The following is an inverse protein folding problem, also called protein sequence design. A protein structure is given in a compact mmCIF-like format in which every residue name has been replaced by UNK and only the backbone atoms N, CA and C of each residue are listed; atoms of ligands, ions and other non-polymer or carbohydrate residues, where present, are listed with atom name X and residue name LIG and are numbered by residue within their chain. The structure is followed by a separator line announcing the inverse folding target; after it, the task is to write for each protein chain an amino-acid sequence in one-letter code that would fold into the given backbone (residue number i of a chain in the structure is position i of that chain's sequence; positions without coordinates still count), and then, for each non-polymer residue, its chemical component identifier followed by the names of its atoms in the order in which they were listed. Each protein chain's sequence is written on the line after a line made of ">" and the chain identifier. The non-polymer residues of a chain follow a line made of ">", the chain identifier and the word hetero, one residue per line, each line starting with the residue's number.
data_IF_762123093654
#
_entry.id   IF_762123093654
#
_cell.length_a   1.000
_cell.length_b   1.000
_cell.length_c   1.000
_cell.angle_alpha   90.00
_cell.angle_beta   90.00
_cell.angle_gamma   90.00
#
_symmetry.space_group_name_H-M   'P 1'
#
loop_
_entity.id
_entity.type
_entity.pdbx_description
1 polymer ?
#
# COMPACT_ATOMS: atom_id res chain seq x y z
N UNK A 1 5.95 -0.90 17.96
CA UNK A 1 6.41 -2.72 17.35
C UNK A 1 7.41 -2.85 16.40
N UNK A 2 7.33 -2.36 15.20
CA UNK A 2 7.77 -2.47 13.73
C UNK A 2 9.38 -2.32 14.26
N UNK A 3 10.22 -0.82 15.15
CA UNK A 3 11.00 -0.46 15.27
C UNK A 3 11.84 -2.01 16.37
N UNK A 4 10.41 -2.60 16.90
CA UNK A 4 10.97 -3.40 17.82
C UNK A 4 11.60 -5.20 17.38
N UNK A 5 11.43 -5.06 15.97
CA UNK A 5 11.08 -6.03 15.32
C UNK A 5 9.41 -6.85 15.57
N UNK A 6 8.43 -6.63 15.86
CA UNK A 6 7.38 -7.05 16.38
C UNK A 6 6.66 -7.04 14.79
N UNK A 7 5.87 -7.97 14.66
CA UNK A 7 5.42 -8.19 12.87
C UNK A 7 3.77 -7.56 13.63
N UNK A 8 3.25 -6.78 12.38
CA UNK A 8 1.89 -6.79 12.73
C UNK A 8 1.01 -7.48 11.69
N UNK A 9 0.07 -7.99 11.78
CA UNK A 9 -0.59 -8.91 11.01
C UNK A 9 -1.88 -8.08 11.11
N UNK A 10 -2.69 -8.53 9.58
CA UNK A 10 -3.77 -7.19 9.23
C UNK A 10 -4.78 -8.33 10.19
N UNK A 11 -5.72 -7.65 10.05
CA UNK A 11 -6.99 -8.04 10.68
C UNK A 11 -7.83 -9.23 10.10
N UNK A 12 -7.79 -10.43 10.53
CA UNK A 12 -8.52 -11.54 9.97
C UNK A 12 -10.03 -11.92 10.40
N UNK A 13 -11.18 -12.77 9.89
CA UNK A 13 -12.46 -12.66 10.37
C UNK A 13 -12.26 -13.97 11.42
N UNK A 14 -11.20 -14.62 10.91
CA UNK A 14 -11.28 -16.38 11.18
C UNK A 14 -10.37 -16.53 12.17
N UNK A 15 -9.08 -15.36 12.61
CA UNK A 15 -8.72 -15.33 13.43
C UNK A 15 -8.28 -14.30 14.60
N UNK A 16 -9.16 -12.89 13.84
CA UNK A 16 -8.73 -12.08 14.58
C UNK A 16 -9.52 -11.75 16.03
N UNK A 17 -9.57 -11.29 17.06
CA UNK A 17 -10.23 -11.16 18.34
C UNK A 17 -10.86 -9.61 17.97
N UNK A 18 -12.06 -9.32 19.05
CA UNK A 18 -12.12 -7.66 18.99
C UNK A 18 -11.35 -7.28 18.95
N UNK A 19 -10.22 -6.96 20.21
CA UNK A 19 -8.95 -6.40 20.37
C UNK A 19 -7.90 -6.74 19.49
N UNK A 20 -6.85 -6.13 19.80
CA UNK A 20 -5.58 -6.48 19.31
C UNK A 20 -5.50 -7.76 20.38
N UNK A 21 -4.39 -8.79 19.29
CA UNK A 21 -3.99 -10.14 20.09
C UNK A 21 -2.83 -10.26 19.94
N UNK A 22 -2.10 -10.93 20.54
CA UNK A 22 -0.73 -10.87 20.35
C UNK A 22 -0.61 -12.38 19.75
N UNK A 23 0.35 -13.11 19.14
CA UNK A 23 0.06 -14.28 18.54
C UNK A 23 1.52 -14.67 18.08
N UNK A 24 2.31 -15.02 19.06
CA UNK A 24 3.99 -15.84 19.18
C UNK A 24 4.74 -14.21 19.08
N UNK A 25 5.14 -13.99 18.19
CA UNK A 25 6.12 -12.76 17.90
C UNK A 25 5.63 -11.61 17.25
N UNK A 26 4.02 -11.77 16.98
CA UNK A 26 3.49 -10.92 16.16
C UNK A 26 2.31 -10.37 16.81
N UNK A 27 1.76 -9.26 16.39
CA UNK A 27 0.48 -8.91 16.98
C UNK A 27 -0.09 -8.44 15.81
N UNK A 28 -1.24 -9.38 16.24
CA UNK A 28 -2.99 -9.44 15.03
C UNK A 28 -3.42 -7.87 15.19
N UNK A 29 -4.31 -7.50 14.24
CA UNK A 29 -5.35 -6.27 14.51
C UNK A 29 -6.17 -6.34 14.55
N UNK A 30 -7.06 -5.78 15.71
CA UNK A 30 -8.71 -6.07 16.39
C UNK A 30 -9.46 -5.56 15.15
N UNK A 31 -10.32 -6.14 15.56
CA UNK A 31 -11.73 -6.32 14.87
C UNK A 31 -12.42 -4.74 14.43
N UNK A 32 -12.18 -4.52 15.63
CA UNK A 32 -13.04 -3.49 16.20
C UNK A 32 -12.26 -1.63 16.09
N UNK A 33 -10.87 -2.14 15.03
CA UNK A 33 -10.04 -1.02 14.40
C UNK A 33 -10.71 -0.85 12.95
N UNK A 34 -11.27 -1.53 12.70
CA UNK A 34 -11.81 -1.47 11.52
C UNK A 34 -13.62 -0.40 11.61
N UNK A 35 -13.05 0.74 10.73
CA UNK A 35 -13.80 1.95 10.77
C UNK A 35 -15.29 1.23 10.40
N UNK A 36 -16.42 2.36 11.14
CA UNK A 36 -17.63 2.24 10.65
C UNK A 36 -18.34 0.55 11.14
N UNK A 37 -17.65 -0.18 11.94
CA UNK A 37 -18.33 -1.40 12.43
C UNK A 37 -18.03 -1.07 13.72
N UNK A 38 -19.42 -1.40 14.53
CA UNK A 38 -19.81 -1.15 15.64
C UNK A 38 -18.81 -2.58 16.56
N UNK A 39 -18.72 -2.24 17.65
CA UNK A 39 -17.82 -2.93 18.39
C UNK A 39 -19.20 -4.39 18.31
N UNK A 40 -20.31 -4.37 19.65
CA UNK A 40 -21.13 -5.21 19.50
C UNK A 40 -21.25 -6.13 18.46
N UNK A 41 -21.17 -5.41 17.10
CA UNK A 41 -21.21 -6.42 15.93
C UNK A 41 -20.17 -6.84 15.48
N UNK A 42 -19.18 -6.76 16.01
CA UNK A 42 -17.64 -7.21 16.21
C UNK A 42 -17.87 -8.33 17.02
N UNK A 43 -18.69 -8.19 18.46
CA UNK A 43 -18.32 -9.13 19.22
C UNK A 43 -18.95 -10.56 19.17
N UNK A 44 -20.57 -10.11 18.72
CA UNK A 44 -21.67 -11.44 17.57
C UNK A 44 -20.82 -11.72 16.96
N UNK A 45 -19.94 -11.18 16.00
CA UNK A 45 -18.95 -11.88 14.91
C UNK A 45 -18.36 -13.03 15.44
N UNK A 46 -17.52 -12.61 16.49
CA UNK A 46 -16.74 -13.69 16.75
C UNK A 46 -17.13 -14.39 17.84
N UNK A 47 -18.18 -14.43 18.44
CA UNK A 47 -18.79 -15.57 19.29
C UNK A 47 -19.69 -16.24 18.22
N UNK A 48 -20.32 -15.92 17.66
CA UNK A 48 -20.80 -16.57 16.23
C UNK A 48 -19.80 -17.50 15.42
N UNK A 49 -18.67 -17.51 15.25
CA UNK A 49 -17.57 -17.89 15.05
C UNK A 49 -17.09 -19.08 16.32
N UNK A 50 -17.14 -18.87 17.51
CA UNK A 50 -16.72 -19.72 18.35
C UNK A 50 -18.09 -20.53 18.46
N UNK A 51 -19.04 -20.21 18.36
CA UNK A 51 -20.34 -21.26 18.68
C UNK A 51 -20.26 -22.37 17.51
N UNK A 52 -20.13 -22.18 15.94
CA UNK A 52 -20.24 -22.73 14.69
C UNK A 52 -18.92 -22.59 13.79
N UNK A 53 -17.96 -22.66 14.35
CA UNK A 53 -17.06 -22.45 13.73
C UNK A 53 -16.39 -22.23 12.83
N UNK A 54 -15.10 -21.96 12.01
CA UNK A 54 -14.64 -20.54 10.86
C UNK A 54 -15.56 -20.06 10.23
N UNK A 55 -15.55 -19.06 9.36
CA UNK A 55 -16.21 -18.57 7.95
C UNK A 55 -15.41 -19.32 6.96
N UNK A 56 -16.13 -19.94 6.12
CA UNK A 56 -16.23 -20.85 5.02
C UNK A 56 -15.00 -20.31 3.73
N UNK A 57 -16.52 -18.63 3.37
CA UNK A 57 -16.40 -18.14 2.26
C UNK A 57 -17.23 -16.59 2.42
N UNK A 58 -17.21 -15.90 1.76
CA UNK A 58 -17.81 -14.88 1.73
C UNK A 58 -19.26 -15.10 1.75
N UNK A 59 -19.82 -15.68 1.62
CA UNK A 59 -21.58 -16.09 1.98
C UNK A 59 -21.77 -16.40 2.80
N UNK A 60 -20.94 -17.60 3.24
CA UNK A 60 -21.44 -18.40 4.30
C UNK A 60 -21.24 -17.16 5.59
N UNK A 61 -20.04 -15.72 5.29
CA UNK A 61 -20.36 -15.05 6.43
C UNK A 61 -21.42 -14.44 6.70
N UNK A 62 -21.64 -13.99 4.92
CA UNK A 62 -23.00 -12.91 4.78
C UNK A 62 -24.18 -13.81 5.74
N UNK A 63 -24.51 -14.73 5.30
CA UNK A 63 -25.31 -15.52 5.75
C UNK A 63 -25.49 -15.62 7.04
N UNK A 64 -24.43 -16.27 8.11
CA UNK A 64 -24.79 -16.02 9.25
C UNK A 64 -24.74 -15.00 10.11
N UNK A 65 -23.54 -13.81 9.65
CA UNK A 65 -23.94 -13.04 10.44
C UNK A 65 -24.79 -11.80 10.29
N UNK A 66 -25.59 -11.74 8.90
CA UNK A 66 -26.87 -10.84 8.47
C UNK A 66 -28.04 -10.77 9.50
N UNK A 67 -28.25 -11.90 10.27
CA UNK A 67 -29.44 -11.72 11.50
C UNK A 67 -28.68 -10.69 12.92
N UNK A 68 -26.91 -10.48 12.59
CA UNK A 68 -26.10 -10.36 13.66
C UNK A 68 -26.13 -8.66 13.66
N UNK A 69 -26.38 -7.64 12.45
CA UNK A 69 -27.24 -6.43 12.15
C UNK A 69 -25.29 -6.00 11.18
N UNK A 70 -24.69 -6.93 10.33
CA UNK A 70 -23.45 -6.79 9.89
C UNK A 70 -24.11 -6.16 8.24
N UNK A 71 -24.15 -4.95 8.40
CA UNK A 71 -24.85 -4.30 6.92
C UNK A 71 -23.43 -4.16 5.84
N UNK A 72 -23.62 -3.75 4.47
CA UNK A 72 -23.17 -3.96 3.04
C UNK A 72 -22.19 -2.62 3.63
N UNK A 73 -21.99 -1.90 4.31
CA UNK A 73 -20.92 -0.68 4.68
C UNK A 73 -19.99 -1.47 5.58
N UNK A 74 -20.40 -2.21 6.37
CA UNK A 74 -19.13 -3.10 7.28
C UNK A 74 -18.71 -4.61 6.44
N UNK A 75 -19.52 -4.85 5.76
CA UNK A 75 -18.74 -6.14 4.49
C UNK A 75 -17.78 -5.72 3.81
N UNK A 76 -17.93 -4.17 3.52
CA UNK A 76 -17.31 -3.51 2.23
C UNK A 76 -16.21 -2.84 2.95
N UNK A 77 -15.87 -2.67 4.49
CA UNK A 77 -14.79 -2.00 4.96
C UNK A 77 -13.81 -3.68 5.72
N UNK A 78 -14.37 -4.81 5.85
CA UNK A 78 -14.29 -6.00 5.85
C UNK A 78 -13.14 -6.15 4.94
N UNK A 79 -13.64 -6.10 3.20
CA UNK A 79 -13.04 -6.50 2.08
C UNK A 79 -11.50 -5.24 2.16
N UNK A 80 -12.15 -4.10 2.18
CA UNK A 80 -10.95 -3.02 2.49
C UNK A 80 -9.82 -3.58 3.45
N UNK A 81 -10.17 -3.96 4.25
CA UNK A 81 -9.46 -3.84 5.52
C UNK A 81 -8.40 -5.48 5.45
N UNK A 82 -8.88 -5.82 4.25
CA UNK A 82 -8.35 -7.30 3.65
C UNK A 82 -8.51 -8.64 4.67
N UNK A 83 -9.71 -8.37 5.20
CA UNK A 83 -9.92 -9.11 6.90
C UNK A 83 -10.85 -10.64 6.51
N UNK A 84 -10.94 -10.80 4.96
CA UNK A 84 -11.62 -12.05 4.13
C UNK A 84 -10.08 -12.57 3.57
N UNK A 85 -9.03 -12.15 3.69
CA UNK A 85 -8.03 -12.58 2.42
C UNK A 85 -7.13 -14.16 2.53
N UNK A 86 -8.04 -14.63 3.75
CA UNK A 86 -8.14 -16.07 4.41
C UNK A 86 -9.08 -17.04 3.39
N UNK A 87 -9.89 -16.23 2.82
CA UNK A 87 -11.09 -16.94 1.81
C UNK A 87 -10.48 -17.66 1.13
N UNK A 88 -9.63 -16.59 0.11
CA UNK A 88 -8.78 -17.56 -1.33
C UNK A 88 -9.45 -16.68 -2.47
N UNK A 89 -10.88 -15.83 -2.23
CA UNK A 89 -11.12 -14.70 -3.03
C UNK A 89 -9.85 -13.54 -3.08
N UNK A 90 -9.79 -12.60 -4.11
CA UNK A 90 -9.18 -11.51 -3.84
C UNK A 90 -10.32 -10.68 -3.61
N UNK A 91 -9.59 -9.10 -3.25
CA UNK A 91 -10.42 -8.11 -2.26
C UNK A 91 -11.15 -7.93 -3.71
N UNK A 92 -10.84 -7.81 -4.54
CA UNK A 92 -11.33 -6.61 -5.92
C UNK A 92 -12.40 -8.29 -6.35
N UNK A 93 -12.52 -9.42 -6.27
CA UNK A 93 -13.50 -10.14 -6.74
C UNK A 93 -14.56 -9.86 -5.40
N UNK A 94 -14.28 -9.88 -4.28
CA UNK A 94 -15.33 -9.99 -3.29
C UNK A 94 -15.67 -8.50 -3.43
N UNK A 95 -15.11 -7.36 -3.76
CA UNK A 95 -15.91 -6.30 -3.58
C UNK A 95 -16.42 -6.45 -4.93
N UNK A 96 -16.76 -6.85 -5.71
CA UNK A 96 -17.57 -7.02 -7.12
C UNK A 96 -19.13 -7.75 -7.03
N UNK A 97 -18.72 -8.67 -5.84
CA UNK A 97 -20.40 -9.48 -5.92
C UNK A 97 -20.70 -9.22 -4.37
N UNK A 98 -20.52 -8.85 -3.23
CA UNK A 98 -20.22 -8.65 -1.87
C UNK A 98 -21.96 -8.05 -1.55
N UNK A 99 -22.57 -6.97 -2.71
CA UNK A 99 -23.44 -6.23 -2.64
C UNK A 99 -25.06 -7.25 -3.12
N UNK A 100 -24.27 -8.00 -3.84
CA UNK A 100 -25.20 -8.82 -4.75
C UNK A 100 -25.82 -9.88 -3.79
N UNK A 101 -24.88 -10.38 -2.79
CA UNK A 101 -24.97 -11.30 -2.05
C UNK A 101 -25.53 -11.07 -0.66
N UNK A 102 -25.50 -10.08 -0.51
CA UNK A 102 -26.04 -9.01 0.48
C UNK A 102 -28.48 -9.29 0.06
N UNK A 103 -27.80 -8.94 -0.93
CA UNK A 103 -29.95 -8.40 -1.57
C UNK A 103 -30.20 -10.18 -1.25
N UNK A 104 -29.35 -11.25 -2.40
CA UNK A 104 -29.83 -12.77 -2.08
C UNK A 104 -30.52 -13.02 -0.93
N UNK A 105 -29.27 -12.60 0.32
CA UNK A 105 -29.16 -13.87 1.53
C UNK A 105 -30.61 -12.85 2.51
N UNK A 106 -31.04 -11.68 1.80
CA UNK A 106 -31.90 -11.05 2.25
C UNK A 106 -33.35 -11.11 1.91
N UNK A 107 -33.61 -11.29 0.33
CA UNK A 107 -34.67 -11.48 0.35
C UNK A 107 -34.96 -13.08 0.74
N UNK A 108 -33.90 -13.88 0.33
CA UNK A 108 -34.45 -15.38 1.25
C UNK A 108 -35.00 -15.47 2.39
N UNK A 109 -34.32 -14.18 3.25
CA UNK A 109 -35.17 -14.29 4.43
C UNK A 109 -36.23 -13.78 4.64
N UNK A 110 -36.82 -12.94 3.89
CA UNK A 110 -37.76 -12.37 3.62
C UNK A 110 -38.94 -13.71 3.24
N UNK A 111 -38.70 -14.09 2.14
CA UNK A 111 -39.22 -15.74 1.56
C UNK A 111 -40.11 -16.31 2.82
N UNK A 112 -38.50 -17.03 3.40
CA UNK A 112 -39.14 -18.16 4.49
C UNK A 112 -39.72 -17.02 5.53
N UNK A 113 -39.62 -16.22 5.97
CA UNK A 113 -40.63 -15.49 6.49
C UNK A 113 -41.57 -15.39 6.47
N UNK A 114 -42.09 -15.23 5.29
CA UNK A 114 -43.97 -15.20 5.05
C UNK A 114 -44.07 -16.65 4.71
N UNK A 115 -43.58 -17.79 5.18
CA UNK A 115 -44.08 -18.84 4.68
C UNK A 115 -44.05 -19.58 3.56
N UNK A 116 -43.37 -18.81 2.26
CA UNK A 116 -42.37 -19.49 0.77
C UNK A 116 -41.22 -20.24 1.26
N UNK A 117 -41.42 -21.46 1.05
CA UNK A 117 -39.91 -22.42 1.13
C UNK A 117 -39.60 -21.70 0.22
N UNK A 118 -38.20 -21.21 0.80
CA UNK A 118 -37.27 -20.78 -0.45
C UNK A 118 -36.95 -22.04 -1.48
N UNK A 119 -36.42 -21.74 -2.84
CA UNK A 119 -35.79 -22.69 -3.71
C UNK A 119 -34.51 -23.81 -3.28
N UNK A 120 -33.99 -23.16 -2.13
CA UNK A 120 -33.02 -23.64 -1.39
C UNK A 120 -33.18 -24.54 -0.29
N UNK A 121 -34.47 -24.39 0.37
CA UNK A 121 -34.72 -25.88 0.94
C UNK A 121 -35.23 -26.89 0.62
N UNK A 122 -35.51 -27.02 -0.98
CA UNK A 122 -36.27 -27.95 -1.62
C UNK A 122 -34.78 -28.52 -2.40
N UNK A 123 -33.59 -27.58 -2.31
CA UNK A 123 -32.83 -28.46 -3.52
C UNK A 123 -31.20 -29.17 -3.19
N UNK A 124 -31.71 -30.32 -3.53
CA UNK A 124 -30.36 -31.44 -3.25
C UNK A 124 -28.82 -30.49 -3.11
N UNK A 125 -28.08 -30.76 -2.38
CA UNK A 125 -26.48 -30.75 -1.82
C UNK A 125 -25.83 -30.08 -3.40
N UNK A 126 -26.24 -31.20 -4.20
CA UNK A 126 -25.78 -31.11 -5.48
C UNK A 126 -26.57 -29.31 -5.95
N UNK A 127 -27.39 -29.93 -6.08
CA UNK A 127 -28.30 -28.43 -7.05
C UNK A 127 -27.52 -26.93 -6.40
N UNK A 128 -27.55 -26.85 -4.95
CA UNK A 128 -26.94 -25.83 -4.14
C UNK A 128 -25.73 -24.95 -4.05
N UNK A 129 -24.91 -26.29 -4.55
CA UNK A 129 -23.63 -25.72 -5.63
C UNK A 129 -23.71 -24.90 -7.39
N UNK A 130 -24.82 -25.21 -7.88
CA UNK A 130 -25.47 -24.66 -9.25
C UNK A 130 -25.65 -22.81 -8.63
N UNK A 131 -26.30 -22.71 -7.24
CA UNK A 131 -26.68 -21.14 -7.20
C UNK A 131 -25.84 -20.54 -6.33
N UNK A 132 -24.66 -21.44 -5.62
CA UNK A 132 -23.09 -20.47 -5.24
C UNK A 132 -23.01 -19.19 -5.94
N UNK A 133 -22.71 -17.72 -5.89
CA UNK A 133 -22.44 -16.96 -6.89
C UNK A 133 -20.79 -17.30 -6.96
N UNK A 134 -21.00 -17.38 -8.65
CA UNK A 134 -19.63 -17.54 -9.27
C UNK A 134 -18.95 -15.98 -8.70
N UNK A 135 -17.67 -16.35 -8.96
CA UNK A 135 -16.28 -15.06 -8.15
C UNK A 135 -15.59 -14.62 -9.46
N UNK A 136 -16.18 -13.52 -10.02
CA UNK A 136 -15.81 -13.31 -11.15
C UNK A 136 -14.16 -13.83 -11.80
N UNK A 137 -13.72 -14.00 -12.75
CA UNK A 137 -12.37 -14.16 -13.38
C UNK A 137 -11.58 -12.58 -13.81
N UNK A 138 -11.37 -12.25 -12.61
CA UNK A 138 -10.90 -11.19 -12.84
C UNK A 138 -9.63 -10.93 -11.39
N UNK A 139 -8.17 -10.22 -11.68
CA UNK A 139 -7.21 -10.14 -10.93
C UNK A 139 -7.19 -9.28 -10.02
N UNK A 140 -6.38 -8.97 -8.91
CA UNK A 140 -6.22 -8.70 -7.68
C UNK A 140 -5.87 -7.18 -7.87
N UNK A 141 -6.48 -6.15 -6.91
CA UNK A 141 -6.12 -4.71 -7.01
C UNK A 141 -4.25 -4.79 -7.00
N UNK A 142 -3.90 -3.72 -7.42
CA UNK A 142 -2.36 -3.39 -7.56
C UNK A 142 -2.13 -3.10 -5.95
N UNK A 143 -0.72 -3.14 -5.34
CA UNK A 143 -0.25 -3.34 -4.32
C UNK A 143 -0.85 -1.59 -3.58
N UNK A 144 -0.37 -0.73 -4.47
CA UNK A 144 -1.06 0.33 -3.94
C UNK A 144 -2.48 0.89 -3.16
N UNK A 145 -3.25 0.20 -4.28
CA UNK A 145 -4.35 0.50 -4.25
C UNK A 145 -4.94 -0.32 -2.88
N UNK A 146 -4.58 -1.32 -2.85
CA UNK A 146 -4.64 -2.69 -1.19
C UNK A 146 -4.37 -1.64 -0.29
N UNK A 147 -3.19 -0.97 -0.06
CA UNK A 147 -2.47 -0.59 0.57
C UNK A 147 -3.59 1.24 1.58
N UNK A 148 -3.72 1.63 0.16
CA UNK A 148 -4.58 3.20 0.47
C UNK A 148 -6.19 2.43 1.07
N UNK A 149 -6.72 0.93 0.60
CA UNK A 149 -8.29 0.74 1.29
C UNK A 149 -7.83 0.72 3.23
N UNK A 150 -7.06 0.05 2.97
CA UNK A 150 -6.28 -0.32 4.40
C UNK A 150 -6.31 0.82 5.26
N UNK A 151 -5.51 2.12 4.79
CA UNK A 151 -5.24 3.25 5.16
C UNK A 151 -6.41 4.07 5.21
N UNK A 152 -7.80 3.77 4.53
CA UNK A 152 -8.54 4.75 4.62
C UNK A 152 -9.74 3.79 5.99
N UNK A 153 -9.82 2.56 6.01
CA UNK A 153 -10.39 1.76 6.82
C UNK A 153 -10.00 1.55 7.93
N UNK A 154 -8.68 1.02 8.79
CA UNK A 154 -8.00 0.76 9.43
C UNK A 154 -7.11 1.58 10.07
N UNK A 155 -6.42 3.08 9.16
CA UNK A 155 -5.77 4.33 9.53
C UNK A 155 -4.36 3.72 9.23
N UNK A 156 -3.95 2.54 8.88
CA UNK A 156 -2.36 2.07 8.98
C UNK A 156 -2.37 1.02 7.68
N UNK A 157 -1.26 1.15 6.76
CA UNK A 157 -0.70 -0.36 6.16
C UNK A 157 -0.22 -1.50 6.63
N UNK A 158 -1.21 -2.13 6.85
CA UNK A 158 -1.20 -3.45 7.47
C UNK A 158 -0.69 -4.12 6.52
N UNK A 159 -0.94 -4.78 5.01
CA UNK A 159 0.14 -5.40 4.71
C UNK A 159 1.49 -5.13 3.55
N UNK A 160 1.54 -4.03 4.21
CA UNK A 160 3.07 -3.18 4.14
C UNK A 160 2.87 -1.76 3.18
N UNK A 161 3.77 -1.27 3.39
CA UNK A 161 4.35 0.51 3.27
C UNK A 161 4.38 0.84 1.70
N UNK A 162 3.55 1.58 1.42
CA UNK A 162 3.55 1.90 -0.12
C UNK A 162 4.75 2.63 -0.30
N UNK A 163 6.11 2.80 0.07
CA UNK A 163 7.15 2.42 -0.45
C UNK A 163 8.35 1.70 -0.25
N UNK A 164 7.58 0.34 0.22
CA UNK A 164 8.16 -0.74 0.68
C UNK A 164 8.54 -1.25 -0.80
N UNK A 165 8.49 -1.09 -1.79
CA UNK A 165 8.42 -1.56 -3.21
C UNK A 165 9.55 -0.50 -4.12
N UNK A 166 10.00 1.00 -3.43
CA UNK A 166 10.50 1.99 -3.76
C UNK A 166 11.64 2.02 -2.54
N UNK A 167 11.84 1.34 -1.88
CA UNK A 167 12.79 1.72 -0.52
C UNK A 167 14.44 1.55 -0.53
N UNK A 168 14.80 0.67 -1.62
CA UNK A 168 15.84 0.91 -2.20
C UNK A 168 16.67 2.94 -2.98
N UNK A 169 15.46 3.26 -3.62
CA UNK A 169 14.76 4.41 -4.55
C UNK A 169 14.79 5.29 -2.98
N UNK A 170 14.53 5.71 -2.28
CA UNK A 170 14.16 6.03 -1.34
C UNK A 170 15.14 5.81 -0.38
N UNK A 171 16.01 5.68 0.01
CA UNK A 171 16.65 5.24 0.86
C UNK A 171 18.47 5.74 0.42
N UNK A 172 18.22 6.12 -1.23
CA UNK A 172 19.67 6.54 -1.66
C UNK A 172 19.50 7.58 -1.75
N UNK A 173 18.47 8.67 -2.06
CA UNK A 173 18.38 10.28 -2.24
C UNK A 173 17.42 11.00 -1.00
N UNK A 174 17.81 10.28 0.38
CA UNK A 174 17.85 10.56 1.34
C UNK A 174 18.82 11.09 2.26
N UNK A 175 18.91 12.17 3.17
CA UNK A 175 20.06 12.13 4.26
C UNK A 175 19.24 11.83 5.71
N UNK A 176 18.29 12.08 5.96
CA UNK A 176 17.60 12.08 7.15
C UNK A 176 16.34 11.21 7.09
N UNK A 177 15.61 10.24 7.90
CA UNK A 177 14.42 9.36 8.03
C UNK A 177 13.84 10.70 8.71
N UNK A 178 12.15 10.20 8.73
CA UNK A 178 11.56 10.91 10.10
C UNK A 178 11.80 10.90 11.01
N UNK A 179 12.12 9.96 12.37
CA UNK A 179 12.55 9.52 12.87
C UNK A 179 13.72 9.98 13.62
N UNK A 180 14.66 10.84 12.87
CA UNK A 180 15.66 11.65 13.13
C UNK A 180 15.21 13.01 13.71
N UNK A 181 13.91 13.44 13.47
CA UNK A 181 13.29 14.59 13.72
C UNK A 181 12.47 14.72 14.76
N UNK A 182 12.17 13.34 15.62
CA UNK A 182 11.03 13.16 16.89
C UNK A 182 11.93 13.95 18.39
N UNK A 183 11.26 14.25 18.74
CA UNK A 183 11.41 14.98 20.14
C UNK A 183 12.50 14.69 21.06
N UNK A 184 13.51 14.79 21.00
CA UNK A 184 14.63 14.27 21.60
C UNK A 184 14.15 13.74 23.54
N UNK A 185 14.29 12.96 24.16
CA UNK A 185 14.12 12.59 25.34
C UNK A 185 14.75 13.41 26.21
N UNK A 186 14.48 13.66 27.64
CA UNK A 186 14.88 15.08 27.90
C UNK A 186 16.62 14.82 28.84
N UNK A 187 17.15 14.97 28.23
CA UNK A 187 18.28 15.55 28.49
C UNK A 187 19.17 14.91 27.06
N UNK A 188 18.49 14.40 26.20
CA UNK A 188 19.24 14.16 24.80
C UNK A 188 19.47 15.38 23.64
N UNK A 189 20.51 15.56 23.23
CA UNK A 189 20.30 16.39 21.83
C UNK A 189 19.37 16.10 20.65
N UNK A 190 19.18 16.46 19.69
CA UNK A 190 18.29 16.60 18.21
C UNK A 190 19.73 15.72 18.18
N UNK A 191 18.91 14.72 17.04
CA UNK A 191 20.19 13.82 16.21
C UNK A 191 20.54 14.87 15.05
N UNK A 192 18.95 15.54 14.50
CA UNK A 192 19.72 16.88 13.69
C UNK A 192 20.37 17.71 13.51
N UNK A 193 21.25 18.65 13.58
CA UNK A 193 22.00 19.87 13.86
C UNK A 193 20.73 20.94 12.84
N UNK A 194 20.42 21.94 14.17
CA UNK A 194 19.46 22.92 13.66
C UNK A 194 20.42 23.92 12.29
N UNK A 195 19.27 24.09 11.02
CA UNK A 195 19.93 24.66 9.14
C UNK A 195 20.59 23.90 8.93
N UNK A 196 21.11 22.49 9.32
CA UNK A 196 21.58 21.50 8.50
C UNK A 196 20.49 21.04 7.54
N UNK A 197 21.39 21.08 6.63
CA UNK A 197 20.86 20.63 4.94
C UNK A 197 20.55 19.36 4.79
N UNK A 198 18.94 18.78 4.77
CA UNK A 198 18.60 17.57 4.98
C UNK A 198 18.07 17.23 3.46
N UNK A 199 17.57 15.95 2.99
CA UNK A 199 17.03 15.41 2.33
C UNK A 199 15.90 14.58 3.19
N UNK A 200 14.71 14.43 2.97
CA UNK A 200 13.65 13.56 3.36
C UNK A 200 13.12 12.95 2.51
N UNK A 201 12.22 11.82 2.40
CA UNK A 201 11.46 11.15 1.09
C UNK A 201 10.41 10.73 1.81
N UNK A 202 8.87 10.52 1.17
CA UNK A 202 7.73 10.03 2.23
C UNK A 202 6.45 10.06 1.20
N UNK A 203 5.69 10.09 1.81
CA UNK A 203 4.22 9.91 0.59
C UNK A 203 3.41 11.27 1.91
N UNK A 204 2.95 12.03 1.03
CA UNK A 204 2.00 12.91 1.75
C UNK A 204 0.55 12.65 2.62
N UNK A 205 0.74 12.33 3.71
CA UNK A 205 0.13 11.63 4.71
C UNK A 205 -1.01 12.70 5.35
N UNK A 206 -0.73 13.78 5.26
CA UNK A 206 -1.76 15.54 5.25
C UNK A 206 -1.01 16.63 4.97
N UNK A 207 -1.71 17.51 4.91
CA UNK A 207 -1.66 18.91 4.10
C UNK A 207 -2.36 19.77 4.72
N UNK A 208 -1.93 20.80 5.40
CA UNK A 208 -2.63 21.87 6.12
C UNK A 208 -2.63 23.14 4.79
N UNK A 209 -2.96 23.62 3.78
CA UNK A 209 -2.98 25.01 2.97
C UNK A 209 -3.28 26.07 4.44
N UNK A 210 -2.63 27.40 3.87
CA UNK A 210 -2.51 28.70 4.71
C UNK A 210 -2.31 29.43 3.68
N UNK A 211 -2.62 30.53 4.23
CA UNK A 211 -2.70 32.07 3.51
C UNK A 211 -1.86 33.01 4.79
N UNK A 212 -0.24 33.86 4.10
CA UNK A 212 0.59 34.25 4.82
C UNK A 212 -0.02 35.75 4.98
N UNK A 213 0.02 36.64 5.42
CA UNK A 213 -0.41 38.22 5.74
C UNK A 213 -0.18 39.02 5.11
N UNK A 214 0.64 38.19 3.89
CA UNK A 214 0.46 39.18 2.74
C UNK A 214 0.04 37.96 1.41
N UNK A 215 -1.28 37.51 1.85
CA UNK A 215 -1.93 36.81 0.86
C UNK A 215 -1.71 35.46 -0.32
N UNK A 216 -0.44 35.24 0.23
CA UNK A 216 0.36 34.17 -0.53
C UNK A 216 -0.01 32.95 -0.08
N UNK A 217 -0.47 31.76 -0.41
CA UNK A 217 -0.13 30.60 -0.34
C UNK A 217 0.86 29.63 0.16
N UNK A 218 0.57 29.08 1.15
CA UNK A 218 2.12 28.05 1.58
C UNK A 218 0.92 26.92 2.40
N UNK A 219 1.91 25.85 2.58
CA UNK A 219 1.49 24.77 3.06
C UNK A 219 2.19 24.08 4.20
N UNK A 220 2.05 23.20 5.08
CA UNK A 220 2.21 22.30 6.35
C UNK A 220 2.41 21.10 5.69
N UNK A 221 2.72 20.25 5.12
CA UNK A 221 2.75 18.73 5.45
C UNK A 221 3.27 17.78 5.72
N UNK A 222 2.49 17.12 6.17
CA UNK A 222 3.05 15.20 7.07
C UNK A 222 3.57 14.57 6.06
N UNK A 223 4.53 14.35 6.28
CA UNK A 223 5.70 13.61 5.51
C UNK A 223 5.56 12.72 5.86
N UNK A 224 5.00 11.05 5.69
CA UNK A 224 5.36 9.87 5.89
C UNK A 224 6.31 8.64 5.44
N UNK A 225 7.11 8.59 6.13
CA UNK A 225 8.68 7.27 5.91
C UNK A 225 7.82 5.76 5.98
N UNK A 226 8.64 5.17 5.78
CA UNK A 226 8.70 3.86 5.96
C UNK A 226 8.99 3.46 7.89
N UNK A 227 9.27 4.48 8.44
CA UNK A 227 9.40 4.42 9.93
C UNK A 227 8.34 5.29 11.01
N UNK A 228 8.08 6.73 10.68
CA UNK A 228 7.41 7.22 10.93
C UNK A 228 6.92 8.77 10.18
N UNK A 229 6.90 10.01 10.73
CA UNK A 229 6.36 11.12 10.10
C UNK A 229 7.29 12.18 10.10
N UNK A 230 7.23 13.33 9.79
CA UNK A 230 7.94 14.48 9.80
C UNK A 230 7.46 15.49 9.27
N UNK A 231 6.88 16.75 9.46
CA UNK A 231 6.47 18.29 9.07
C UNK A 231 7.38 18.52 8.99
N UNK A 232 6.89 19.03 7.38
CA UNK A 232 7.79 19.72 6.12
C UNK A 232 6.84 21.13 5.97
N UNK A 233 7.54 22.32 5.91
CA UNK A 233 6.59 23.76 5.71
C UNK A 233 7.33 24.04 4.30
N UNK A 234 6.30 24.30 3.37
CA UNK A 234 6.34 24.91 2.09
C UNK A 234 5.92 26.14 2.04
N UNK A 235 6.85 26.90 2.23
CA UNK A 235 6.81 28.69 1.86
C UNK A 235 5.99 28.57 0.59
N UNK A 236 5.67 29.77 0.14
CA UNK A 236 4.91 30.41 -1.15
C UNK A 236 5.63 29.50 -2.01
N UNK A 237 6.74 30.58 -2.33
CA UNK A 237 7.98 30.72 -3.56
C UNK A 237 7.97 28.75 -3.88
N UNK A 238 7.93 28.33 -3.08
CA UNK A 238 7.65 26.75 -3.24
C UNK A 238 6.81 26.32 -3.53
N UNK A 239 5.60 26.44 -2.60
CA UNK A 239 4.40 26.03 -3.04
C UNK A 239 4.15 25.70 -4.74
N UNK A 240 4.39 27.52 -4.84
CA UNK A 240 3.81 27.62 -6.35
C UNK A 240 4.14 26.59 -7.31
N UNK A 241 5.59 26.24 -7.16
CA UNK A 241 6.63 25.28 -7.65
C UNK A 241 6.03 24.65 -7.47
N UNK A 242 5.53 23.62 -6.76
CA UNK A 242 5.47 21.90 -6.54
C UNK A 242 3.66 22.02 -6.66
N UNK A 243 2.98 22.93 -6.51
CA UNK A 243 1.51 22.93 -6.09
C UNK A 243 0.65 21.64 -7.01
N UNK A 244 1.61 20.97 -8.19
CA UNK A 244 0.82 20.17 -8.85
C UNK A 244 1.28 18.25 -7.77
N UNK A 245 2.21 18.68 -7.31
CA UNK A 245 2.63 17.73 -6.03
C UNK A 245 1.71 17.87 -4.24
N UNK A 246 1.14 18.83 -4.35
CA UNK A 246 0.65 19.03 -3.25
C UNK A 246 -0.69 18.52 -3.10
N UNK A 247 -0.90 17.36 -2.76
CA UNK A 247 -1.82 16.36 -2.37
C UNK A 247 -1.35 15.11 -1.81
N UNK A 248 -2.50 14.78 -0.60
CA UNK A 248 -2.47 13.61 0.12
C UNK A 248 -2.35 12.37 -1.13
N UNK A 249 -1.13 11.51 -0.52
CA UNK A 249 -0.71 10.28 -1.25
C UNK A 249 0.59 10.57 -2.16
N UNK A 250 0.72 11.94 -3.06
CA UNK A 250 1.84 11.90 -3.41
C UNK A 250 2.86 11.76 -3.08
N UNK A 251 4.11 11.09 -3.72
CA UNK A 251 5.22 10.16 -3.24
C UNK A 251 6.27 11.37 -3.31
N UNK A 252 6.70 11.67 -2.85
CA UNK A 252 7.76 13.08 -2.91
C UNK A 252 9.16 13.01 -1.78
N UNK A 253 10.36 13.59 -2.81
CA UNK A 253 11.55 13.91 -1.84
C UNK A 253 11.61 15.53 -1.91
N UNK A 254 11.73 15.96 -0.62
CA UNK A 254 12.06 17.11 -0.34
C UNK A 254 13.78 17.47 0.40
N UNK A 255 14.56 18.63 -0.44
CA UNK A 255 15.65 19.19 -0.15
C UNK A 255 15.19 20.36 1.03
N UNK A 256 15.93 20.24 1.95
CA UNK A 256 15.50 21.77 2.69
C UNK A 256 16.47 21.93 3.73
N UNK A 257 16.15 22.80 4.94
CA UNK A 257 16.90 22.99 6.19
C UNK A 257 16.34 22.50 7.04
N UNK A 258 16.86 22.16 8.34
CA UNK A 258 15.93 21.38 9.44
C UNK A 258 16.06 22.64 10.60
N UNK A 259 14.42 22.81 10.95
CA UNK A 259 14.32 23.63 11.68
C UNK A 259 14.03 22.78 13.22
N UNK A 260 15.18 23.04 14.44
CA UNK A 260 15.15 22.05 15.50
C UNK A 260 14.78 23.31 16.74
N UNK A 261 13.89 23.33 17.39
CA UNK A 261 13.61 24.04 18.19
C UNK A 261 13.71 23.16 19.68
N UNK A 262 13.87 23.36 20.62
CA UNK A 262 14.05 22.87 22.12
C UNK A 262 12.96 22.58 22.33
N UNK A 263 12.66 21.37 23.10
CA UNK A 263 11.94 20.74 23.59
C UNK A 263 10.61 20.28 22.22
N UNK A 264 10.50 20.45 20.96
CA UNK A 264 10.03 20.10 19.82
C UNK A 264 10.43 19.42 19.07
N UNK A 265 9.57 18.31 18.38
CA UNK A 265 9.91 17.39 17.27
C UNK A 265 10.15 18.61 15.93
N UNK A 266 11.55 18.34 15.15
CA UNK A 266 12.35 18.78 14.29
C UNK A 266 11.37 18.73 13.14
N UNK A 267 11.30 20.01 12.37
CA UNK A 267 10.87 20.33 11.02
C UNK A 267 11.57 20.60 9.94
N UNK A 268 11.04 20.04 8.79
CA UNK A 268 12.15 20.43 7.26
C UNK A 268 11.05 21.94 6.47
N UNK A 269 11.92 22.85 6.50
CA UNK A 269 11.59 23.74 5.94
C UNK A 269 12.44 23.55 4.36
N UNK A 270 10.95 23.26 3.32
CA UNK A 270 11.30 23.06 2.32
C UNK A 270 11.64 24.08 1.30
N UNK A 271 13.01 23.78 0.62
CA UNK A 271 13.68 24.21 -0.76
C UNK A 271 13.36 23.50 -1.89
N UNK A 272 13.03 22.65 -1.90
CA UNK A 272 13.10 22.15 -3.17
C UNK A 272 12.51 20.98 -3.51
N UNK A 273 11.17 20.35 -4.07
CA UNK A 273 10.33 19.71 -3.98
C UNK A 273 10.44 18.27 -5.65
N UNK A 274 10.40 17.48 -5.42
CA UNK A 274 10.15 16.40 -6.69
C UNK A 274 9.39 15.48 -6.56
N UNK A 275 8.58 14.86 -7.34
CA UNK A 275 8.13 13.51 -7.11
C UNK A 275 9.00 12.58 -7.43
N UNK A 276 9.25 11.41 -6.63
CA UNK A 276 9.55 10.05 -6.66
C UNK A 276 9.62 9.81 -8.16
N UNK A 277 8.51 9.97 -9.65
CA UNK A 277 8.93 9.39 -10.54
C UNK A 277 9.74 10.51 -11.65
N UNK A 278 10.09 12.07 -10.68
CA UNK A 278 10.79 12.40 -11.60
C UNK A 278 12.43 12.43 -11.10
N UNK A 279 12.84 11.53 -10.10
CA UNK A 279 14.12 10.81 -9.68
C UNK A 279 14.28 9.45 -10.42
N UNK A 280 14.71 9.61 -11.63
CA UNK A 280 14.95 8.01 -12.32
C UNK A 280 15.83 7.02 -11.75
N UNK A 281 15.75 5.81 -12.16
CA UNK A 281 16.06 4.18 -11.54
C UNK A 281 16.97 4.25 -12.85
N UNK A 282 17.94 3.51 -12.57
CA UNK A 282 19.04 2.22 -13.41
C UNK A 282 18.46 1.05 -13.65
N UNK A 283 17.99 0.93 -14.33
CA UNK A 283 17.41 -0.71 -14.93
C UNK A 283 18.99 -1.12 -15.79
N UNK A 284 19.55 -1.96 -15.01
CA UNK A 284 20.55 -2.88 -15.31
C UNK A 284 20.32 -4.17 -15.87
N UNK A 285 20.94 -4.26 -16.89
CA UNK A 285 20.95 -6.15 -17.92
C UNK A 285 21.55 -6.19 -18.16
N UNK A 286 22.30 -7.23 -17.25
CA UNK A 286 23.40 -7.58 -17.63
C UNK A 286 23.62 -8.75 -18.43
N UNK A 287 24.93 -9.58 -19.02
CA UNK A 287 24.80 -10.36 -20.49
C UNK A 287 26.14 -10.96 -19.64
N UNK A 288 26.69 -12.21 -20.42
CA UNK A 288 27.99 -12.71 -20.42
C UNK A 288 29.00 -12.18 -20.85
N UNK A 289 28.54 -12.25 -22.26
CA UNK A 289 29.58 -11.27 -23.41
C UNK A 289 29.12 -10.69 -24.17
N UNK A 290 29.38 -10.00 -25.00
CA UNK A 290 29.13 -9.35 -25.96
C UNK A 290 28.47 -9.62 -27.66
N UNK A 291 28.56 -11.03 -27.11
CA UNK A 291 27.98 -11.88 -28.70
C UNK A 291 26.60 -12.32 -28.09
N UNK A 292 26.22 -12.94 -26.95
CA UNK A 292 25.17 -12.72 -26.01
C UNK A 292 24.49 -11.81 -26.57
N UNK A 293 24.92 -10.65 -26.12
CA UNK A 293 24.42 -9.18 -26.05
C UNK A 293 23.99 -9.34 -27.73
N UNK A 294 24.78 -9.32 -28.49
CA UNK A 294 24.72 -9.04 -29.73
C UNK A 294 23.09 -9.50 -30.61
N UNK A 295 23.23 -10.92 -30.24
CA UNK A 295 21.87 -11.87 -30.29
C UNK A 295 20.42 -11.60 -29.83
N UNK A 296 20.90 -10.97 -28.47
CA UNK A 296 19.47 -10.58 -28.03
C UNK A 296 18.98 -9.04 -28.16
N UNK A 297 19.68 -8.43 -28.55
CA UNK A 297 19.32 -6.82 -29.09
C UNK A 297 18.87 -6.30 -29.30
N UNK A 298 17.79 -6.95 -30.25
CA UNK A 298 16.83 -6.96 -30.82
C UNK A 298 15.87 -6.55 -30.24
N UNK A 299 15.45 -7.93 -29.63
CA UNK A 299 14.40 -8.43 -28.93
C UNK A 299 14.30 -7.35 -27.72
N UNK A 300 15.26 -7.21 -26.93
CA UNK A 300 15.41 -6.41 -26.17
C UNK A 300 14.72 -5.02 -25.94
N UNK A 301 15.75 -4.41 -27.38
CA UNK A 301 15.26 -3.07 -27.74
C UNK A 301 13.42 -3.08 -27.66
N UNK A 302 13.35 -3.85 -28.82
CA UNK A 302 11.82 -4.15 -28.96
C UNK A 302 11.08 -4.48 -27.88
N UNK A 303 11.57 -4.96 -27.10
CA UNK A 303 10.79 -4.66 -25.21
C UNK A 303 10.66 -3.64 -24.49
N UNK A 304 12.02 -2.78 -24.52
CA UNK A 304 12.44 -1.79 -23.99
C UNK A 304 11.27 -0.39 -24.75
N UNK A 305 11.13 -0.48 -25.69
CA UNK A 305 10.32 0.61 -26.38
C UNK A 305 8.68 0.24 -26.17
N UNK A 306 8.06 -0.63 -25.57
CA UNK A 306 6.61 -1.29 -25.52
C UNK A 306 6.47 -0.57 -24.29
N UNK A 307 7.24 -0.68 -23.19
CA UNK A 307 7.63 0.30 -21.70
C UNK A 307 8.09 1.64 -21.27
N UNK A 308 7.79 2.57 -22.33
CA UNK A 308 8.21 3.99 -22.45
C UNK A 308 7.90 4.15 -20.45
N UNK A 309 9.26 4.86 -20.36
CA UNK A 309 9.06 5.87 -19.01
C UNK A 309 10.36 6.72 -18.51
N UNK A 310 10.67 6.84 -17.62
CA UNK A 310 11.91 7.68 -17.29
C UNK A 310 13.21 7.42 -16.89
N UNK A 311 13.20 5.61 -16.44
CA UNK A 311 13.84 5.24 -15.93
C UNK A 311 15.57 4.84 -16.79
N UNK A 312 16.73 4.77 -16.83
CA UNK A 312 17.57 4.53 -17.40
C UNK A 312 17.93 3.29 -17.53
N UNK A 313 17.99 2.60 -19.17
CA UNK A 313 18.81 1.29 -18.66
C UNK A 313 19.83 1.07 -19.35
N UNK A 314 20.61 0.42 -18.61
CA UNK A 314 21.94 -0.09 -18.30
C UNK A 314 22.65 -0.94 -18.88
N UNK A 315 23.75 -1.54 -19.92
CA UNK A 315 23.73 -2.72 -20.58
C UNK A 315 25.06 -2.72 -19.64
N UNK A 316 25.63 -3.96 -19.21
CA UNK A 316 26.13 -4.63 -18.81
C UNK A 316 27.04 -6.20 -18.93
N UNK A 317 28.30 -6.13 -19.80
CA UNK A 317 28.93 -6.92 -20.48
C UNK A 317 29.76 -7.77 -19.66
N UNK A 318 29.67 -8.45 -18.40
CA UNK A 318 30.87 -9.30 -17.72
C UNK A 318 31.69 -9.73 -18.16
N UNK A 319 32.28 -10.64 -19.06
CA UNK A 319 33.35 -10.85 -19.60
C UNK A 319 34.04 -9.72 -19.77
N UNK A 320 33.95 -8.73 -20.78
CA UNK A 320 34.53 -7.84 -21.45
C UNK A 320 34.66 -6.56 -20.48
N UNK A 321 33.61 -6.21 -19.15
CA UNK A 321 33.92 -5.94 -17.97
C UNK A 321 33.20 -4.05 -18.08
N UNK A 322 32.90 -4.33 -18.92
CA UNK A 322 31.91 -2.92 -20.13
C UNK A 322 30.86 -2.89 -19.68
N UNK A 323 30.15 -1.37 -19.25
CA UNK A 323 29.13 -1.01 -19.08
C UNK A 323 28.67 0.26 -20.66
N UNK A 324 27.57 0.00 -21.08
CA UNK A 324 26.59 1.30 -21.53
C UNK A 324 25.68 1.85 -20.81
N UNK A 325 25.24 2.76 -20.99
CA UNK A 325 23.62 3.49 -21.11
C UNK A 325 23.11 3.33 -22.30
N UNK A 326 21.94 3.10 -22.49
CA UNK A 326 21.25 3.16 -23.81
C UNK A 326 20.73 4.58 -24.11
N UNK A 327 20.11 5.09 -25.23
CA UNK A 327 20.13 5.96 -25.36
C UNK A 327 18.29 6.50 -24.81
N UNK A 328 18.71 7.77 -24.50
CA UNK A 328 17.02 8.36 -23.93
C UNK A 328 15.99 7.72 -24.87
N UNK A 329 15.75 7.30 -26.18
CA UNK A 329 14.67 7.05 -26.19
C UNK A 329 14.32 5.17 -25.87
N UNK A 330 15.07 4.46 -24.95
CA UNK A 330 14.83 3.14 -24.46
C UNK A 330 14.75 3.27 -23.49
N UNK A 331 14.45 4.68 -22.88
CA UNK A 331 14.20 4.73 -21.20
C UNK A 331 12.73 4.45 -20.97
N UNK A 332 12.70 3.19 -19.74
CA UNK A 332 11.63 2.73 -19.47
C UNK A 332 10.78 3.26 -17.73
N UNK A 333 9.44 2.70 -17.86
CA UNK A 333 8.95 2.37 -16.75
C UNK A 333 9.37 0.83 -15.92
N UNK A 334 10.50 1.17 -15.35
CA UNK A 334 11.07 -0.05 -13.84
C UNK A 334 10.23 -0.71 -13.46
N UNK A 335 9.09 -0.71 -13.61
CA UNK A 335 8.17 -1.07 -12.01
C UNK A 335 8.42 -2.50 -11.69
N UNK A 336 7.65 -3.12 -11.10
CA UNK A 336 8.10 -4.46 -10.42
C UNK A 336 7.76 -5.23 -10.92
N UNK A 337 6.70 -5.29 -12.15
CA UNK A 337 6.23 -6.59 -13.26
C UNK A 337 6.84 -6.17 -13.99
N UNK A 338 7.29 -5.38 -14.72
CA UNK A 338 8.58 -5.24 -15.90
C UNK A 338 9.39 -5.95 -15.54
N UNK A 339 10.29 -5.44 -14.35
CA UNK A 339 11.31 -5.83 -13.54
C UNK A 339 11.65 -7.00 -13.83
N UNK A 340 10.55 -7.85 -13.21
CA UNK A 340 10.24 -9.77 -12.97
C UNK A 340 9.81 -10.42 -14.47
N UNK A 341 9.35 -9.47 -15.46
CA UNK A 341 8.71 -10.16 -16.98
C UNK A 341 10.27 -10.16 -17.30
N UNK A 342 11.57 -9.61 -17.33
CA UNK A 342 12.90 -9.19 -17.32
C UNK A 342 13.39 -10.06 -16.82
N UNK A 343 13.54 -10.40 -15.79
CA UNK A 343 14.05 -11.24 -14.57
C UNK A 343 14.09 -12.73 -15.66
N UNK A 344 12.66 -12.70 -15.79
CA UNK A 344 12.25 -14.38 -16.06
C UNK A 344 12.82 -14.96 -17.45
N UNK A 345 13.13 -13.37 -18.73
CA UNK A 345 13.70 -13.64 -19.37
C UNK A 345 14.92 -13.82 -19.91
N UNK A 346 15.91 -13.00 -19.06
CA UNK A 346 17.08 -12.69 -18.75
C UNK A 346 18.17 -13.79 -17.52
N UNK A 347 17.21 -13.86 -16.72
CA UNK A 347 17.63 -14.10 -15.82
C UNK A 347 17.53 -13.51 -14.50
N UNK A 348 17.33 -14.16 -13.01
CA UNK A 348 17.31 -13.20 -11.45
C UNK A 348 18.28 -12.71 -11.33
N UNK A 349 19.75 -12.95 -11.54
CA UNK A 349 21.11 -12.54 -11.08
C UNK A 349 21.38 -11.19 -12.07
N UNK A 350 21.05 -11.41 -13.37
CA UNK A 350 21.18 -10.46 -14.68
C UNK A 350 20.64 -9.27 -14.44
N UNK A 351 19.40 -9.24 -13.93
CA UNK A 351 18.27 -8.30 -13.95
C UNK A 351 18.10 -7.23 -12.66
N UNK A 352 18.68 -6.60 -12.84
CA UNK A 352 18.65 -5.45 -11.36
C UNK A 352 18.53 -4.04 -11.43
N UNK A 353 17.18 -3.51 -10.68
CA UNK A 353 16.93 -2.13 -10.55
C UNK A 353 17.96 -1.49 -9.35
N UNK A 354 18.93 -0.49 -10.23
CA UNK A 354 19.75 0.16 -9.33
C UNK A 354 19.16 1.66 -9.51
N UNK A 355 18.76 2.29 -8.35
CA UNK A 355 17.94 3.77 -8.04
C UNK A 355 19.48 4.74 -7.56
#
# INVERSE_FOLDING_TARGET
>A
CRSMGIKILPPDINEGESGFSAKGDSIRYGLTAIKNVGKAVIDNIVAEREARGIYKDLEDFISRTAPLGVNKRAIENFIKAGAFDSFGATRKQMMMVYAQIVDSVNQDKKDTMQGQMSLFDIADEDQKKNYKMQMPNVGEYDNDRKVEFEKEVIGIYASGHPLQAQEQKWRKHITNMSIDFTEPEEGEESKVPDKSKVAVGGIISAITKKFTKTGQQMAFITLEDLVGTVEVVVFPRQFERSRMLMEEGQKIFVKGEANIEENSAGKVLANSIVSFDQVPSELWIAFKDKEEYMVKEKELLETLLLHKGGDKVMIALAKERQQKALPIEYRVDANNQFVEELKKTYGQDFVKLRV
#
